data_IF_306955844352
#
_entry.id   IF_306955844352
#
_cell.length_a   1.000
_cell.length_b   1.000
_cell.length_c   1.000
_cell.angle_alpha   90.00
_cell.angle_beta   90.00
_cell.angle_gamma   90.00
#
_symmetry.space_group_name_H-M   'P 1'
#
loop_
_entity.id
_entity.type
_entity.pdbx_description
1 polymer ?
#
# COMPACT_ATOMS: atom_id res chain seq x y z
N UNK A 1 2.87 15.60 -21.37
CA UNK A 1 4.15 15.65 -21.92
C UNK A 1 4.41 15.41 -22.97
N UNK A 2 4.09 14.59 -23.32
CA UNK A 2 4.64 14.13 -24.93
C UNK A 2 4.14 14.78 -26.62
N UNK A 3 3.09 16.25 -25.91
CA UNK A 3 3.13 16.78 -26.62
C UNK A 3 3.47 18.26 -25.85
N UNK A 4 4.36 18.24 -25.24
CA UNK A 4 4.54 19.42 -24.90
C UNK A 4 3.16 20.11 -23.32
N UNK A 5 2.27 20.03 -23.62
CA UNK A 5 0.87 20.79 -23.24
C UNK A 5 0.81 20.35 -21.83
N UNK A 6 1.56 19.24 -20.84
CA UNK A 6 1.90 18.97 -19.64
C UNK A 6 3.15 19.70 -19.13
N UNK A 7 3.20 20.54 -17.88
CA UNK A 7 4.92 20.21 -17.49
C UNK A 7 4.64 19.38 -15.99
N UNK A 8 3.84 18.78 -15.72
CA UNK A 8 3.09 18.12 -14.31
C UNK A 8 2.13 17.00 -14.29
N UNK A 9 2.58 15.79 -13.81
CA UNK A 9 1.39 14.69 -13.95
C UNK A 9 1.47 14.69 -12.13
N UNK A 10 0.52 13.78 -12.03
CA UNK A 10 0.34 12.74 -10.93
C UNK A 10 0.06 11.41 -11.11
N UNK A 11 1.20 10.63 -10.57
CA UNK A 11 1.15 9.44 -10.85
C UNK A 11 1.14 8.23 -9.23
N UNK A 12 0.88 6.70 -9.20
CA UNK A 12 1.34 6.30 -8.42
C UNK A 12 3.16 5.97 -8.94
N UNK A 13 3.84 5.14 -7.46
CA UNK A 13 4.84 4.67 -7.62
C UNK A 13 5.00 3.22 -8.71
N UNK A 14 3.79 2.56 -8.18
CA UNK A 14 4.05 1.39 -9.27
C UNK A 14 3.60 1.23 -10.78
N UNK A 15 3.46 2.35 -11.20
CA UNK A 15 3.61 3.16 -12.14
C UNK A 15 4.19 3.70 -13.39
N UNK A 16 5.27 3.88 -12.42
CA UNK A 16 6.58 4.73 -12.81
C UNK A 16 6.97 4.05 -13.99
N UNK A 17 7.30 2.76 -13.97
CA UNK A 17 7.17 1.55 -15.01
C UNK A 17 7.00 2.18 -16.56
N UNK A 18 5.58 2.92 -16.22
CA UNK A 18 4.78 3.20 -17.84
C UNK A 18 5.45 3.93 -17.82
N UNK A 19 6.49 4.70 -17.52
CA UNK A 19 7.19 6.19 -17.75
C UNK A 19 8.18 5.93 -18.93
N UNK A 20 8.87 4.65 -18.69
CA UNK A 20 10.49 4.70 -18.86
C UNK A 20 10.84 4.98 -20.30
N UNK A 21 9.30 5.64 -20.93
CA UNK A 21 9.65 5.95 -22.67
C UNK A 21 9.93 7.57 -22.23
N UNK A 22 10.34 8.16 -21.50
CA UNK A 22 10.99 9.44 -20.81
C UNK A 22 12.12 9.40 -20.22
N UNK A 23 13.32 9.90 -21.29
CA UNK A 23 14.74 10.06 -20.77
C UNK A 23 15.49 11.00 -20.19
N UNK A 24 14.59 11.69 -19.46
CA UNK A 24 14.33 12.37 -18.37
C UNK A 24 13.67 12.57 -17.17
N UNK A 25 13.28 11.79 -16.33
CA UNK A 25 11.92 12.59 -15.32
C UNK A 25 12.62 12.90 -14.09
N UNK A 26 12.07 13.87 -13.85
CA UNK A 26 11.94 14.79 -12.41
C UNK A 26 11.00 14.39 -11.03
N UNK A 27 11.09 13.26 -10.14
CA UNK A 27 10.31 12.76 -9.36
C UNK A 27 10.15 13.78 -8.42
N UNK A 28 9.16 13.67 -7.84
CA UNK A 28 8.84 14.89 -6.85
C UNK A 28 7.58 14.18 -5.50
N UNK A 29 8.36 13.56 -4.53
CA UNK A 29 8.08 12.87 -3.76
C UNK A 29 6.84 13.52 -3.17
N UNK A 30 5.91 13.30 -2.60
CA UNK A 30 5.05 14.06 -2.19
C UNK A 30 5.21 14.25 -0.28
N UNK A 31 6.20 13.48 0.09
CA UNK A 31 6.33 13.17 1.57
C UNK A 31 7.54 13.78 1.35
N UNK A 32 8.22 14.84 0.94
CA UNK A 32 8.97 15.44 0.75
C UNK A 32 8.50 17.05 0.97
N UNK A 33 7.46 16.89 0.65
CA UNK A 33 6.48 18.31 1.13
C UNK A 33 5.83 17.79 2.08
N UNK A 34 6.00 16.60 3.17
CA UNK A 34 5.22 16.82 4.26
C UNK A 34 4.07 15.94 4.43
N UNK A 35 3.80 15.42 3.13
CA UNK A 35 2.56 14.39 2.69
C UNK A 35 2.67 13.23 3.61
N UNK A 36 1.97 12.42 4.74
CA UNK A 36 1.81 11.27 4.66
C UNK A 36 0.47 10.81 5.37
N UNK A 37 0.04 9.40 4.42
CA UNK A 37 -1.22 9.28 4.47
C UNK A 37 -1.06 7.50 4.50
N UNK A 38 -2.20 7.05 5.07
CA UNK A 38 -2.11 5.99 5.20
C UNK A 38 -2.33 5.21 3.43
N UNK A 39 -1.51 3.94 3.38
CA UNK A 39 -1.42 3.48 2.18
C UNK A 39 -2.47 2.77 1.81
N UNK A 40 -2.60 2.23 0.84
CA UNK A 40 -3.80 0.95 0.99
C UNK A 40 -4.67 0.18 2.03
N UNK A 41 -5.83 0.18 1.73
CA UNK A 41 -6.09 -0.66 3.14
C UNK A 41 -7.17 -1.71 2.69
N UNK A 42 -7.21 -2.80 2.95
CA UNK A 42 -8.21 -3.23 3.21
C UNK A 42 -9.75 -2.74 4.07
N UNK A 43 -10.83 -2.78 3.97
CA UNK A 43 -11.79 -2.22 4.55
C UNK A 43 -13.00 -3.12 4.45
N UNK A 44 -14.23 -3.11 5.28
CA UNK A 44 -15.31 -3.81 5.78
C UNK A 44 -15.78 -2.76 6.50
N UNK A 45 -17.08 -3.45 6.32
CA UNK A 45 -18.21 -2.39 7.42
C UNK A 45 -18.35 -3.34 8.65
N UNK A 46 -18.51 -2.13 9.96
CA UNK A 46 -18.07 -2.50 11.40
C UNK A 46 -19.38 -3.55 11.68
N UNK A 47 -20.53 -3.80 10.42
CA UNK A 47 -21.19 -4.54 11.40
C UNK A 47 -20.99 -6.12 10.41
N UNK A 48 -20.56 -6.14 9.35
CA UNK A 48 -19.92 -7.66 8.48
C UNK A 48 -18.77 -7.94 9.74
N UNK A 49 -18.16 -7.39 9.97
CA UNK A 49 -16.34 -7.68 10.79
C UNK A 49 -17.30 -8.40 12.29
N UNK A 50 -18.23 -7.63 13.13
CA UNK A 50 -18.88 -8.13 14.27
C UNK A 50 -19.39 -9.64 13.97
N UNK A 51 -20.07 -9.56 12.47
CA UNK A 51 -20.92 -11.01 12.58
C UNK A 51 -20.38 -11.75 12.03
N UNK A 52 -19.09 -11.55 11.16
CA UNK A 52 -18.16 -12.94 10.44
C UNK A 52 -16.60 -12.40 11.24
N UNK A 53 -16.27 -12.24 12.24
CA UNK A 53 -14.94 -12.25 12.77
C UNK A 53 -13.78 -13.30 12.06
N UNK A 54 -14.52 -14.51 12.30
CA UNK A 54 -13.68 -15.97 11.80
C UNK A 54 -13.18 -15.13 10.30
N UNK A 55 -14.34 -15.13 9.81
CA UNK A 55 -14.17 -15.22 7.71
C UNK A 55 -13.44 -13.71 7.66
N UNK A 56 -12.96 -12.56 8.18
CA UNK A 56 -12.38 -11.61 8.47
C UNK A 56 -10.83 -12.05 8.67
N UNK A 57 -10.40 -12.59 9.73
CA UNK A 57 -9.58 -12.74 10.03
C UNK A 57 -8.79 -13.96 8.60
N UNK A 58 -9.82 -14.90 8.55
CA UNK A 58 -9.06 -15.96 7.75
C UNK A 58 -8.57 -15.26 6.56
N UNK A 59 -9.80 -14.30 5.97
CA UNK A 59 -9.04 -13.40 4.95
C UNK A 59 -7.71 -12.43 5.05
N UNK A 60 -7.92 -11.84 5.88
CA UNK A 60 -6.57 -11.05 6.06
C UNK A 60 -5.42 -12.08 6.39
N UNK A 61 -5.40 -13.41 7.01
CA UNK A 61 -4.11 -14.19 7.30
C UNK A 61 -4.06 -14.71 5.90
N UNK A 62 -5.05 -14.78 4.68
CA UNK A 62 -4.95 -15.40 3.17
C UNK A 62 -4.05 -14.24 2.70
N UNK A 63 -4.24 -13.14 2.61
CA UNK A 63 -3.74 -11.98 1.72
C UNK A 63 -2.33 -11.49 2.41
N UNK A 64 -2.71 -11.98 3.73
CA UNK A 64 -0.94 -11.42 4.08
C UNK A 64 0.47 -12.55 3.76
N UNK A 65 -0.32 -13.72 3.87
CA UNK A 65 0.71 -14.92 3.29
C UNK A 65 0.38 -14.76 1.71
N UNK A 66 -0.11 -13.97 0.77
CA UNK A 66 0.26 -13.85 -0.67
C UNK A 66 1.19 -12.33 -0.33
N UNK A 67 1.02 -11.94 0.28
CA UNK A 67 1.92 -10.56 0.24
C UNK A 67 3.49 -11.02 0.69
N UNK A 68 3.30 -11.62 1.87
CA UNK A 68 4.61 -12.58 1.85
C UNK A 68 5.39 -13.28 0.82
N UNK A 69 4.86 -14.51 0.54
CA UNK A 69 4.98 -14.43 -1.12
C UNK A 69 5.30 -13.88 -1.85
N UNK A 70 4.98 -13.25 -2.09
CA UNK A 70 5.23 -11.97 -3.19
C UNK A 70 6.35 -11.23 -2.75
N UNK A 71 6.53 -10.75 -1.48
CA UNK A 71 7.80 -10.31 -0.91
C UNK A 71 9.13 -11.11 -0.80
N UNK A 72 9.13 -12.86 -0.55
CA UNK A 72 9.78 -13.76 -0.68
C UNK A 72 10.37 -13.83 -2.56
N UNK A 73 9.26 -13.96 -3.11
CA UNK A 73 9.67 -14.60 -4.60
C UNK A 73 8.75 -13.66 -5.68
N UNK A 74 9.15 -12.46 -5.78
CA UNK A 74 8.15 -11.25 -6.72
C UNK A 74 8.23 -11.94 -8.21
N UNK A 75 9.12 -12.88 -8.62
CA UNK A 75 9.30 -13.62 -9.84
C UNK A 75 8.10 -14.52 -9.94
N UNK A 76 7.87 -15.35 -9.26
CA UNK A 76 7.39 -16.70 -8.82
C UNK A 76 5.43 -15.88 -8.67
N UNK A 77 5.44 -14.40 -7.90
CA UNK A 77 4.44 -14.25 -7.45
C UNK A 77 3.84 -13.82 -9.15
N UNK A 78 4.84 -13.11 -9.72
CA UNK A 78 4.16 -12.46 -11.11
C UNK A 78 3.81 -13.33 -12.06
N UNK A 79 4.46 -14.42 -12.36
CA UNK A 79 4.44 -15.57 -13.00
C UNK A 79 3.09 -16.42 -12.88
N UNK A 80 2.20 -16.33 -10.99
CA UNK A 80 1.30 -16.54 -10.83
C UNK A 80 0.00 -16.01 -11.45
N UNK A 81 0.27 -14.73 -11.12
CA UNK A 81 -0.67 -13.93 -11.43
C UNK A 81 -1.12 -13.60 -13.26
N UNK A 82 0.22 -13.21 -13.61
CA UNK A 82 0.37 -13.38 -15.00
C UNK A 82 -0.62 -14.56 -16.22
N UNK A 83 -0.50 -15.67 -15.31
CA UNK A 83 -1.13 -16.95 -15.86
C UNK A 83 -2.98 -16.80 -15.26
N UNK A 84 -3.39 -15.84 -15.01
CA UNK A 84 -4.64 -15.63 -14.36
C UNK A 84 -5.59 -14.84 -14.70
N UNK A 85 -4.74 -13.42 -15.40
CA UNK A 85 -5.06 -12.37 -16.00
C UNK A 85 -4.50 -11.67 -17.27
N UNK A 86 -5.57 -12.10 -18.42
CA UNK A 86 -5.39 -11.69 -19.60
C UNK A 86 -4.31 -10.51 -19.72
N UNK A 87 -3.81 -10.48 -21.18
CA UNK A 87 -2.86 -9.11 -20.90
C UNK A 87 -2.23 -8.62 -20.09
N UNK A 88 -1.49 -9.43 -18.96
CA UNK A 88 -0.75 -9.19 -18.12
C UNK A 88 0.16 -10.01 -17.87
N UNK A 89 1.77 -9.30 -18.70
CA UNK A 89 2.78 -10.00 -18.31
C UNK A 89 3.68 -9.99 -17.37
N UNK A 90 4.53 -11.19 -16.90
CA UNK A 90 5.05 -11.49 -15.91
C UNK A 90 6.24 -10.64 -15.87
N UNK A 91 7.07 -9.72 -16.90
CA UNK A 91 8.41 -9.05 -16.34
C UNK A 91 7.77 -7.69 -15.74
N UNK A 92 6.72 -7.43 -16.52
CA UNK A 92 5.91 -6.18 -15.89
C UNK A 92 5.50 -6.37 -14.84
N UNK A 93 4.62 -6.86 -14.16
CA UNK A 93 4.21 -7.33 -12.90
C UNK A 93 5.52 -7.82 -11.37
N UNK A 94 6.79 -8.25 -12.28
CA UNK A 94 7.79 -8.47 -11.43
C UNK A 94 8.97 -7.31 -10.67
N UNK A 95 8.45 -5.99 -12.49
CA UNK A 95 9.24 -4.83 -12.13
C UNK A 95 7.92 -3.98 -11.01
N UNK A 96 7.05 -3.92 -11.20
CA UNK A 96 6.32 -3.63 -10.07
C UNK A 96 5.81 -3.89 -8.91
N UNK A 97 6.56 -5.40 -8.44
CA UNK A 97 6.58 -5.92 -7.64
C UNK A 97 7.99 -5.86 -6.67
N UNK A 98 8.94 -5.73 -7.11
CA UNK A 98 10.14 -4.96 -6.63
C UNK A 98 10.65 -3.73 -6.50
N UNK A 99 9.77 -2.70 -7.38
CA UNK A 99 9.75 -1.25 -7.25
C UNK A 99 8.28 -1.15 -5.92
N UNK A 100 7.40 -1.80 -5.82
CA UNK A 100 6.81 -1.77 -4.57
C UNK A 100 7.11 -2.11 -3.13
N UNK A 101 8.25 -3.11 -3.43
CA UNK A 101 8.76 -3.61 -1.85
C UNK A 101 9.53 -2.56 -0.82
N UNK A 102 10.11 -1.69 -1.64
CA UNK A 102 10.40 -0.09 -0.70
C UNK A 102 9.67 0.58 0.06
N UNK A 103 8.32 0.27 -0.44
CA UNK A 103 7.16 1.34 0.17
C UNK A 103 7.05 0.03 1.34
N UNK A 104 6.54 -0.82 1.19
CA UNK A 104 5.51 -1.86 1.33
C UNK A 104 6.88 -2.38 3.12
N UNK A 105 8.31 -2.72 2.61
CA UNK A 105 9.33 -3.03 3.33
C UNK A 105 10.13 -1.81 3.87
N UNK A 106 9.40 -1.44 5.19
CA UNK A 106 10.32 -0.12 6.14
C UNK A 106 10.21 -0.17 7.11
N UNK A 107 11.01 0.56 7.87
CA UNK A 107 11.62 0.46 9.04
C UNK A 107 9.88 0.45 10.10
N UNK A 108 9.31 1.45 9.75
CA UNK A 108 7.62 0.59 10.50
C UNK A 108 6.92 -0.69 10.25
N UNK A 109 7.61 -1.12 9.16
CA UNK A 109 6.93 -2.87 9.21
C UNK A 109 7.95 -3.26 9.34
N UNK A 110 9.30 -3.74 9.17
CA UNK A 110 9.78 -4.64 10.16
C UNK A 110 9.65 -4.07 11.46
N UNK A 111 9.71 -3.43 12.65
CA UNK A 111 9.16 -3.26 13.93
C UNK A 111 7.98 -3.51 14.25
N UNK A 112 6.85 -3.38 13.83
CA UNK A 112 5.28 -3.44 14.01
C UNK A 112 4.26 -4.58 13.16
N UNK A 113 5.23 -5.36 12.17
CA UNK A 113 5.27 -5.99 11.19
C UNK A 113 3.67 -5.83 9.98
N UNK A 114 3.58 -6.61 9.21
CA UNK A 114 3.61 -6.12 7.70
C UNK A 114 1.59 -6.49 7.91
N UNK A 115 0.91 -4.96 7.37
CA UNK A 115 -0.26 -4.72 7.44
C UNK A 115 -0.66 -4.17 8.59
N UNK A 116 0.14 -3.71 9.63
CA UNK A 116 -0.15 -2.94 10.74
C UNK A 116 -0.29 -1.64 10.46
N UNK A 117 -1.72 -0.89 10.54
CA UNK A 117 -1.89 0.84 10.31
C UNK A 117 -0.67 1.44 11.05
N UNK A 118 -0.53 2.61 11.11
CA UNK A 118 0.00 3.40 11.91
C UNK A 118 -0.85 4.58 12.03
N UNK A 119 -1.21 4.96 13.54
CA UNK A 119 -1.87 6.03 14.20
C UNK A 119 -1.47 7.24 13.42
N UNK A 120 -0.48 7.54 13.52
CA UNK A 120 -0.02 8.94 13.00
C UNK A 120 -0.10 9.12 11.77
N UNK A 121 -0.13 8.27 11.12
CA UNK A 121 -0.08 8.80 9.27
C UNK A 121 -1.93 9.15 9.40
N UNK A 122 -2.88 8.41 9.57
CA UNK A 122 -4.25 8.36 9.79
C UNK A 122 -4.30 9.79 10.20
N UNK A 123 -4.03 10.35 11.68
CA UNK A 123 -4.08 11.62 12.15
C UNK A 123 -3.64 12.65 11.28
N UNK A 124 -2.36 12.52 10.57
CA UNK A 124 -1.87 13.63 9.33
C UNK A 124 -2.62 13.71 8.41
N UNK A 125 -3.53 12.67 7.90
CA UNK A 125 -4.33 12.84 6.39
C UNK A 125 -5.47 13.82 7.24
N UNK A 126 -5.91 13.21 8.16
CA UNK A 126 -7.20 13.70 8.55
C UNK A 126 -6.78 15.31 8.98
N UNK A 127 -5.79 15.67 9.45
CA UNK A 127 -5.49 17.51 9.81
C UNK A 127 -5.31 18.24 8.15
N UNK A 128 -4.87 17.14 7.07
CA UNK A 128 -4.37 18.06 6.23
C UNK A 128 -6.00 17.95 5.16
N UNK A 129 -6.68 17.40 5.59
CA UNK A 129 -8.36 17.22 4.82
C UNK A 129 -8.92 18.72 5.62
N UNK A 130 -8.35 18.80 6.93
CA UNK A 130 -9.08 19.75 7.25
C UNK A 130 -8.93 20.83 6.92
N UNK A 131 -6.87 21.00 7.18
CA UNK A 131 -6.40 22.21 6.48
C UNK A 131 -6.80 22.67 5.24
N UNK A 132 -7.34 21.94 4.17
CA UNK A 132 -7.61 21.91 2.40
C UNK A 132 -9.21 22.01 2.84
N UNK A 133 -9.74 21.79 3.45
CA UNK A 133 -11.49 22.31 3.57
C UNK A 133 -12.33 21.40 2.93
N UNK A 134 -11.43 20.33 3.02
CA UNK A 134 -12.25 18.52 2.32
C UNK A 134 -12.99 17.88 3.84
N UNK A 135 -12.39 18.40 4.99
CA UNK A 135 -13.44 18.16 6.23
C UNK A 135 -13.97 19.38 6.74
N UNK A 136 -15.69 19.16 6.94
CA UNK A 136 -16.00 20.49 7.80
C UNK A 136 -15.08 20.59 9.25
N UNK A 137 -15.25 19.72 9.69
CA UNK A 137 -14.81 19.58 11.35
C UNK A 137 -12.88 18.89 11.47
N UNK A 138 -12.83 19.02 12.47
CA UNK A 138 -11.86 18.25 12.82
C UNK A 138 -12.55 16.24 13.24
N UNK A 139 -11.61 15.14 12.71
CA UNK A 139 -12.33 13.95 12.77
C UNK A 139 -10.97 13.71 13.94
N UNK A 140 -11.38 12.36 15.17
CA UNK A 140 -10.24 11.86 15.38
C UNK A 140 -10.33 10.59 14.34
N UNK A 141 -9.27 10.66 14.03
CA UNK A 141 -9.13 9.40 12.80
C UNK A 141 -8.64 8.10 13.45
N UNK A 142 -8.26 7.71 14.50
CA UNK A 142 -7.87 6.69 15.49
C UNK A 142 -9.16 5.56 15.38
N UNK A 143 -10.25 6.29 15.13
CA UNK A 143 -11.68 5.38 15.01
C UNK A 143 -12.04 4.88 13.47
N UNK A 144 -10.94 4.97 12.71
CA UNK A 144 -10.90 4.94 11.11
C UNK A 144 -10.26 3.46 10.74
N UNK A 145 -9.90 3.11 11.86
CA UNK A 145 -9.04 1.36 11.63
C UNK A 145 -8.78 0.27 12.67
N UNK A 146 -8.29 -0.57 12.40
CA UNK A 146 -8.42 -1.34 13.68
C UNK A 146 -6.99 -1.80 13.34
N UNK A 147 -5.97 -2.34 14.05
CA UNK A 147 -4.74 -3.50 14.04
C UNK A 147 -5.20 -4.72 14.56
N UNK A 148 -6.26 -5.06 15.55
CA UNK A 148 -6.88 -6.09 16.20
C UNK A 148 -6.82 -7.44 15.36
N UNK A 149 -7.07 -7.39 14.19
CA UNK A 149 -6.99 -8.35 13.17
C UNK A 149 -5.97 -8.95 12.82
N UNK A 150 -4.92 -7.84 12.60
CA UNK A 150 -3.63 -8.53 11.78
C UNK A 150 -2.42 -8.45 13.07
N UNK A 151 -3.22 -8.04 14.68
CA UNK A 151 -2.50 -8.48 15.28
C UNK A 151 -2.84 -10.10 15.77
N UNK A 152 -3.90 -10.35 15.46
CA UNK A 152 -4.66 -11.70 15.84
C UNK A 152 -4.33 -13.11 15.02
N UNK A 153 -3.35 -12.49 13.73
CA UNK A 153 -2.83 -13.22 12.16
C UNK A 153 -0.92 -12.96 12.86
N UNK A 154 -0.48 -14.07 13.30
CA UNK A 154 1.16 -14.09 13.24
C UNK A 154 1.61 -14.10 12.38
N UNK A 155 1.55 -14.10 11.26
CA UNK A 155 2.02 -14.10 10.15
C UNK A 155 3.12 -12.57 10.04
N UNK A 156 2.45 -11.62 10.66
CA UNK A 156 3.15 -10.16 10.55
C UNK A 156 4.13 -9.96 11.17
N UNK A 157 4.91 -11.28 11.90
CA UNK A 157 6.07 -10.81 12.82
C UNK A 157 7.21 -11.40 11.90
N UNK A 158 7.41 -11.48 10.91
CA UNK A 158 8.63 -11.72 10.22
C UNK A 158 9.17 -10.54 10.13
N UNK A 159 10.80 -10.64 9.89
CA UNK A 159 11.51 -9.49 9.21
C UNK A 159 11.63 -9.83 7.86
N UNK A 160 11.70 -8.17 7.57
CA UNK A 160 11.55 -8.15 5.87
C UNK A 160 12.70 -7.75 5.71
N UNK A 161 14.37 -8.53 5.47
CA UNK A 161 14.93 -7.76 5.34
C UNK A 161 15.25 -7.10 4.53
N UNK A 162 15.10 -5.49 3.70
CA UNK A 162 15.84 -4.29 2.68
C UNK A 162 17.20 -5.29 2.63
N UNK A 163 17.33 -5.70 1.00
CA UNK A 163 18.35 -6.37 0.33
C UNK A 163 18.87 -5.47 -0.91
#
# INVERSE_FOLDING_TARGET
MLEGDIDAAGTFIGNLAAFDFYDELNILPLSDAGYVAPSTALFTSEEFLKKNPDLVERFVRATLRGMVATLEDPKAAAEAMASKIANVKAPALEATFLLDKQFVVTDFTDKNGLGVHNADSWAQQAEMLFKLKQLDKKVDSTKNFTNKVVEATPIAQRTYSSH
#
